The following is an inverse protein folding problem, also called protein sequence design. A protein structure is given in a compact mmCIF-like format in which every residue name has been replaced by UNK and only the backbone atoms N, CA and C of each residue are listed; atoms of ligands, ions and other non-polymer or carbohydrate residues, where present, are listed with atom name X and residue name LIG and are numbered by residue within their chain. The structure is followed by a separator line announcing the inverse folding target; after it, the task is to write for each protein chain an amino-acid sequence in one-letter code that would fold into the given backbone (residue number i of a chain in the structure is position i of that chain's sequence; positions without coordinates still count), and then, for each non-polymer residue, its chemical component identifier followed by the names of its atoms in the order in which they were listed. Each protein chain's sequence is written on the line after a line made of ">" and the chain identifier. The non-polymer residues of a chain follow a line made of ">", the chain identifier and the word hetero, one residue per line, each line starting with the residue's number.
data_IF_865034060289
#
_entry.id   IF_865034060289
#
_cell.length_a   1.000
_cell.length_b   1.000
_cell.length_c   1.000
_cell.angle_alpha   90.00
_cell.angle_beta   90.00
_cell.angle_gamma   90.00
#
_symmetry.space_group_name_H-M   'P 1'
#
loop_
_entity.id
_entity.type
_entity.pdbx_description
1 polymer ?
#
# COMPACT_ATOMS: atom_id res chain seq x y z
N UNK A 1 53.58 -57.40 1.56
CA UNK A 1 52.72 -57.72 3.40
C UNK A 1 53.32 -57.11 4.49
N UNK A 2 53.45 -55.90 4.64
CA UNK A 2 54.41 -55.43 5.82
C UNK A 2 53.43 -54.35 6.33
N UNK A 3 53.07 -54.37 7.76
CA UNK A 3 51.84 -53.53 8.29
C UNK A 3 52.67 -52.61 9.09
N UNK A 4 52.45 -51.06 9.30
CA UNK A 4 52.62 -50.20 10.11
C UNK A 4 51.46 -49.16 9.99
N UNK A 5 51.09 -49.06 11.39
CA UNK A 5 50.36 -48.06 11.90
C UNK A 5 51.39 -47.58 13.26
N UNK A 6 51.57 -46.30 13.47
CA UNK A 6 49.99 -45.41 13.86
C UNK A 6 50.77 -43.45 13.77
N UNK A 7 49.51 -42.89 13.76
CA UNK A 7 49.47 -42.49 15.25
C UNK A 7 48.59 -41.33 14.82
N UNK A 8 47.41 -40.97 15.46
CA UNK A 8 46.02 -40.06 15.79
C UNK A 8 47.21 -39.01 16.51
N UNK A 9 46.77 -37.94 16.44
CA UNK A 9 47.19 -36.35 17.47
C UNK A 9 44.99 -36.12 17.70
N UNK A 10 45.13 -36.13 19.52
CA UNK A 10 44.42 -35.56 19.69
C UNK A 10 44.73 -34.05 20.40
N UNK A 11 44.01 -33.76 19.60
CA UNK A 11 43.76 -31.97 20.46
C UNK A 11 42.66 -31.64 20.94
N UNK A 12 42.86 -31.54 22.10
CA UNK A 12 42.03 -30.93 23.26
C UNK A 12 42.16 -29.59 23.34
N UNK A 13 41.40 -28.74 23.26
CA UNK A 13 41.03 -27.20 23.62
C UNK A 13 40.07 -27.04 24.79
N UNK A 14 40.09 -27.01 25.84
CA UNK A 14 39.17 -26.46 26.67
C UNK A 14 39.53 -25.07 26.81
N UNK A 15 38.08 -24.48 26.51
CA UNK A 15 38.07 -22.92 26.53
C UNK A 15 37.24 -22.89 27.76
N UNK A 16 37.38 -21.86 29.07
CA UNK A 16 36.28 -21.82 30.10
C UNK A 16 36.52 -20.38 30.34
N UNK A 17 34.90 -20.27 30.26
CA UNK A 17 34.22 -19.05 31.16
C UNK A 17 33.98 -17.22 30.68
N UNK A 18 32.91 -17.17 30.48
CA UNK A 18 32.85 -15.71 30.46
C UNK A 18 31.85 -14.96 30.42
N UNK A 19 30.48 -15.58 30.87
CA UNK A 19 29.30 -14.81 31.66
C UNK A 19 29.61 -13.64 32.35
N UNK A 20 29.46 -12.57 31.48
CA UNK A 20 29.56 -10.87 31.86
C UNK A 20 28.26 -10.63 32.45
N UNK A 21 27.49 -10.78 33.69
CA UNK A 21 26.53 -10.51 34.31
C UNK A 21 26.65 -8.77 34.19
N UNK A 22 26.13 -7.60 33.63
CA UNK A 22 25.65 -6.23 34.17
C UNK A 22 25.39 -6.30 35.49
N UNK A 23 25.42 -6.47 36.63
CA UNK A 23 24.19 -6.14 37.80
C UNK A 23 24.88 -4.24 38.04
N UNK A 24 23.87 -3.33 38.37
CA UNK A 24 23.71 -1.77 38.61
C UNK A 24 23.04 -0.65 38.06
N UNK A 25 21.61 -1.18 37.91
CA UNK A 25 20.78 -0.27 38.14
C UNK A 25 19.61 -0.39 39.36
N UNK A 26 20.44 0.20 40.57
CA UNK A 26 19.03 0.17 41.60
C UNK A 26 18.57 1.46 42.03
N UNK A 27 17.24 1.70 42.23
CA UNK A 27 16.57 2.97 42.80
C UNK A 27 16.83 4.26 43.39
N UNK A 28 16.07 4.97 42.02
CA UNK A 28 15.59 6.07 43.29
C UNK A 28 13.82 6.19 42.72
N UNK A 29 13.20 5.59 43.40
CA UNK A 29 12.28 6.19 43.74
C UNK A 29 11.63 7.15 44.32
N UNK A 30 11.53 8.43 43.99
CA UNK A 30 10.96 9.35 44.54
C UNK A 30 9.25 9.63 44.46
N UNK A 31 8.95 9.05 46.12
CA UNK A 31 7.09 9.28 46.23
C UNK A 31 6.92 10.58 46.07
N UNK A 32 6.41 10.25 45.16
CA UNK A 32 5.45 12.19 44.35
C UNK A 32 3.92 11.77 44.96
N UNK A 33 3.50 12.44 46.28
CA UNK A 33 2.06 11.76 46.39
C UNK A 33 1.17 12.61 45.23
N UNK A 34 -0.06 12.31 45.19
CA UNK A 34 -1.04 13.07 44.00
C UNK A 34 -2.06 13.81 45.28
N UNK A 35 -2.06 14.54 45.20
CA UNK A 35 -2.51 16.00 45.42
C UNK A 35 -4.13 16.14 45.03
N UNK A 36 -5.40 15.80 46.53
CA UNK A 36 -6.21 15.84 46.39
C UNK A 36 -7.04 16.70 45.18
N UNK A 37 -7.98 15.60 44.52
CA UNK A 37 -8.90 16.08 43.38
C UNK A 37 -10.25 17.09 43.60
N UNK A 38 -10.73 18.54 43.76
CA UNK A 38 -11.48 18.83 43.89
C UNK A 38 -12.24 18.61 42.77
N UNK A 39 -13.63 17.95 42.82
CA UNK A 39 -13.91 17.57 41.59
C UNK A 39 -14.79 18.93 41.43
N UNK A 40 -14.91 19.86 39.87
CA UNK A 40 -15.97 20.66 39.45
C UNK A 40 -17.04 19.45 38.51
N UNK A 41 -18.41 19.77 39.40
CA UNK A 41 -19.52 19.42 38.39
C UNK A 41 -19.73 19.73 37.25
N UNK A 42 -20.18 18.54 36.40
CA UNK A 42 -20.22 18.99 34.79
C UNK A 42 -21.78 18.90 34.76
N UNK A 43 -21.77 20.19 34.48
CA UNK A 43 -23.41 20.51 33.67
C UNK A 43 -23.65 19.52 32.65
N UNK A 44 -24.90 19.28 32.08
CA UNK A 44 -25.08 18.77 30.87
C UNK A 44 -25.31 19.48 29.35
N UNK A 45 -24.43 18.89 28.22
CA UNK A 45 -24.87 19.62 27.12
C UNK A 45 -26.10 19.01 26.77
N UNK A 46 -26.55 20.00 26.11
CA UNK A 46 -28.01 20.07 25.63
C UNK A 46 -27.68 19.16 23.93
N UNK A 47 -28.19 17.93 23.75
CA UNK A 47 -28.27 17.48 22.60
C UNK A 47 -29.03 18.11 21.32
N UNK A 48 -27.73 18.09 20.38
CA UNK A 48 -28.15 18.62 18.70
C UNK A 48 -28.39 17.32 18.54
N UNK A 49 -29.15 17.47 17.68
CA UNK A 49 -29.52 16.35 16.61
C UNK A 49 -27.85 15.78 15.83
N UNK A 50 -28.06 14.36 15.49
CA UNK A 50 -27.00 13.70 15.52
C UNK A 50 -27.17 13.98 13.10
N UNK A 51 -26.34 14.60 12.68
CA UNK A 51 -26.26 14.40 11.42
C UNK A 51 -25.85 12.86 10.40
N UNK A 52 -26.62 12.57 9.83
CA UNK A 52 -26.09 11.16 9.39
C UNK A 52 -25.27 11.06 8.31
N UNK A 53 -24.61 9.98 8.46
CA UNK A 53 -22.77 9.59 7.52
C UNK A 53 -22.94 9.94 6.00
N UNK A 54 -24.26 9.67 5.40
CA UNK A 54 -25.30 10.15 4.25
C UNK A 54 -25.09 11.35 4.07
N UNK A 55 -25.81 11.72 4.57
CA UNK A 55 -25.44 13.74 4.43
C UNK A 55 -24.37 14.58 4.40
N UNK A 56 -23.40 14.21 4.70
CA UNK A 56 -22.04 14.26 4.63
C UNK A 56 -21.32 13.23 2.66
N UNK A 57 -21.94 12.69 2.89
CA UNK A 57 -21.64 12.11 1.52
C UNK A 57 -22.35 12.54 0.74
N UNK A 58 -23.47 13.05 0.62
CA UNK A 58 -24.37 13.82 -0.52
C UNK A 58 -23.33 15.55 -0.72
N UNK A 59 -22.97 16.10 0.48
CA UNK A 59 -22.26 17.25 0.45
C UNK A 59 -20.93 17.71 -0.25
N UNK A 60 -20.43 16.42 -0.22
CA UNK A 60 -19.03 16.19 -1.04
C UNK A 60 -19.41 16.22 -2.33
N UNK A 61 -20.23 15.04 -2.69
CA UNK A 61 -20.54 15.04 -4.01
C UNK A 61 -21.59 16.63 -5.23
N UNK A 62 -21.30 17.06 -4.17
CA UNK A 62 -22.08 18.75 -4.65
C UNK A 62 -20.73 19.90 -5.03
N UNK A 63 -19.56 19.44 -3.95
CA UNK A 63 -18.91 20.36 -4.21
C UNK A 63 -17.93 19.79 -5.54
N UNK A 64 -17.64 18.89 -5.94
CA UNK A 64 -16.85 18.42 -6.77
C UNK A 64 -18.02 18.43 -8.27
N UNK A 65 -18.96 18.66 -8.30
CA UNK A 65 -20.25 18.91 -9.41
C UNK A 65 -19.72 20.40 -9.43
N UNK A 66 -20.10 21.60 -8.76
CA UNK A 66 -19.66 22.87 -8.67
C UNK A 66 -18.39 23.31 -9.12
N UNK A 67 -17.59 22.59 -8.83
CA UNK A 67 -16.19 23.08 -9.47
C UNK A 67 -16.14 22.42 -11.06
N UNK A 68 -16.79 21.94 -11.65
CA UNK A 68 -16.81 21.46 -12.95
C UNK A 68 -17.70 22.51 -13.82
N UNK A 69 -18.96 23.19 -13.30
CA UNK A 69 -20.07 23.95 -13.43
C UNK A 69 -19.45 25.25 -14.21
N UNK A 70 -18.28 25.73 -13.81
CA UNK A 70 -17.57 27.30 -13.90
C UNK A 70 -16.33 27.44 -14.73
N UNK A 71 -16.31 26.51 -15.59
CA UNK A 71 -15.49 26.55 -16.70
C UNK A 71 -16.70 26.84 -18.57
N UNK A 72 -17.85 26.83 -18.36
CA UNK A 72 -18.58 27.24 -19.75
C UNK A 72 -18.52 28.62 -20.01
N UNK A 73 -17.97 29.02 -21.42
CA UNK A 73 -18.42 29.70 -22.40
C UNK A 73 -17.90 31.06 -22.56
N UNK A 74 -16.47 31.28 -23.33
CA UNK A 74 -17.18 32.21 -24.14
C UNK A 74 -16.86 31.46 -25.35
N UNK A 75 -18.61 31.31 -25.89
CA UNK A 75 -18.21 30.67 -27.89
C UNK A 75 -18.19 31.71 -28.72
N UNK A 76 -17.17 32.34 -29.22
CA UNK A 76 -17.23 33.19 -30.63
C UNK A 76 -17.18 32.89 -31.86
N UNK A 77 -18.35 32.94 -32.49
CA UNK A 77 -18.70 32.37 -33.49
C UNK A 77 -17.49 33.29 -34.55
N UNK A 78 -16.60 32.23 -35.36
CA UNK A 78 -16.13 32.57 -36.63
C UNK A 78 -16.19 31.70 -37.24
N UNK A 79 -15.87 32.30 -38.86
CA UNK A 79 -16.59 31.09 -39.73
C UNK A 79 -16.19 30.03 -40.36
N UNK A 80 -16.65 28.91 -40.55
CA UNK A 80 -16.10 27.67 -41.47
C UNK A 80 -15.78 28.09 -43.04
N UNK A 81 -13.84 27.48 -42.46
CA UNK A 81 -13.48 27.65 -43.88
C UNK A 81 -13.02 25.94 -43.75
N UNK A 82 -13.12 25.03 -45.55
CA UNK A 82 -12.78 23.58 -45.23
C UNK A 82 -11.06 23.70 -45.44
N UNK A 83 -10.30 22.64 -44.61
CA UNK A 83 -9.01 22.61 -45.03
C UNK A 83 -8.83 20.82 -44.71
N UNK A 84 -8.02 20.71 -45.99
CA UNK A 84 -7.98 19.10 -46.22
C UNK A 84 -7.44 18.13 -44.74
N UNK A 85 -7.80 16.41 -45.10
CA UNK A 85 -7.14 15.96 -44.37
C UNK A 85 -5.46 15.61 -43.81
N UNK A 86 -5.12 16.04 -43.43
CA UNK A 86 -3.52 15.69 -42.87
C UNK A 86 -3.33 14.48 -41.75
N UNK A 87 -2.25 13.78 -42.60
CA UNK A 87 -2.34 12.35 -42.05
C UNK A 87 -1.59 12.61 -40.74
N UNK A 88 -2.14 12.24 -39.62
CA UNK A 88 -1.97 12.02 -38.13
C UNK A 88 -0.35 11.78 -37.80
N UNK A 89 0.27 12.77 -37.61
CA UNK A 89 1.68 12.10 -37.13
C UNK A 89 1.61 11.04 -36.08
N UNK A 90 2.71 10.38 -35.34
CA UNK A 90 2.74 9.34 -34.58
C UNK A 90 2.45 10.43 -33.10
N UNK A 91 1.80 9.99 -32.46
CA UNK A 91 1.32 10.95 -30.80
C UNK A 91 2.87 11.01 -30.11
N UNK A 92 3.46 12.67 -30.17
CA UNK A 92 4.52 12.50 -29.08
C UNK A 92 4.52 11.92 -28.04
N UNK A 93 5.13 10.81 -27.68
CA UNK A 93 5.29 10.49 -25.92
C UNK A 93 5.67 11.46 -25.31
N UNK A 94 4.24 11.96 -24.19
CA UNK A 94 3.93 13.20 -23.17
C UNK A 94 5.11 12.53 -22.69
N UNK A 95 5.96 13.81 -22.01
CA UNK A 95 6.60 13.63 -20.58
C UNK A 95 6.54 12.87 -19.27
N UNK A 96 6.56 12.01 -18.93
CA UNK A 96 6.33 11.52 -17.57
C UNK A 96 6.29 12.81 -16.24
N UNK A 97 5.03 12.69 -15.78
CA UNK A 97 5.29 13.56 -14.94
C UNK A 97 5.58 12.92 -13.54
N UNK A 98 6.69 13.67 -12.74
CA UNK A 98 7.73 13.22 -11.78
C UNK A 98 7.27 14.05 -10.34
N UNK A 99 6.66 14.70 -10.58
CA UNK A 99 6.28 15.66 -9.86
C UNK A 99 6.29 15.20 -8.19
N UNK A 100 6.71 15.79 -7.22
CA UNK A 100 6.47 15.07 -5.79
C UNK A 100 5.03 14.89 -5.34
N UNK A 101 4.81 13.41 -4.22
CA UNK A 101 3.59 13.34 -4.04
C UNK A 101 3.41 14.03 -3.03
N UNK A 102 2.47 14.57 -2.05
CA UNK A 102 2.30 15.16 -0.85
C UNK A 102 2.83 13.87 0.62
N UNK A 103 3.35 14.77 1.29
CA UNK A 103 3.10 13.62 2.54
C UNK A 103 2.06 13.01 2.93
N UNK A 104 2.77 11.56 3.87
CA UNK A 104 1.09 11.20 3.91
C UNK A 104 0.36 12.46 5.36
N UNK A 105 -1.36 12.14 5.11
CA UNK A 105 -1.82 12.64 5.77
C UNK A 105 -2.47 11.63 6.91
N UNK A 106 -2.59 12.09 8.46
CA UNK A 106 -3.20 11.02 9.72
C UNK A 106 -2.18 10.18 10.30
N UNK A 107 -2.41 9.62 11.23
CA UNK A 107 -1.04 8.81 12.06
C UNK A 107 -1.06 7.30 10.99
N UNK A 108 -0.42 6.29 10.94
CA UNK A 108 -0.47 5.19 10.21
C UNK A 108 -1.24 4.26 11.32
N UNK A 109 -1.86 3.70 10.53
CA UNK A 109 -2.49 2.37 11.81
C UNK A 109 -2.43 1.06 11.14
N UNK A 110 -2.66 -0.13 11.73
CA UNK A 110 -2.72 -1.52 11.09
C UNK A 110 -4.14 -1.26 9.90
N UNK A 111 -4.79 -0.69 9.84
CA UNK A 111 -5.55 -0.44 8.56
C UNK A 111 -5.42 -0.11 7.22
N UNK A 112 -3.98 1.03 7.53
CA UNK A 112 -3.42 1.43 6.58
C UNK A 112 -2.30 1.30 6.35
N UNK A 113 -1.51 0.30 6.49
CA UNK A 113 -0.06 0.08 6.92
C UNK A 113 -0.37 -1.57 5.65
N UNK A 114 0.84 -1.75 4.74
CA UNK A 114 1.19 -2.48 3.98
C UNK A 114 2.79 -2.97 4.46
N UNK A 115 2.88 -4.34 3.96
CA UNK A 115 4.55 -5.08 3.97
C UNK A 115 4.08 -5.78 2.68
N UNK A 116 5.59 -6.36 2.43
CA UNK A 116 5.79 -7.73 1.71
C UNK A 116 6.84 -7.63 2.31
N UNK A 117 6.51 -9.04 3.09
CA UNK A 117 7.97 -9.92 3.23
C UNK A 117 8.49 -10.74 2.43
N UNK A 118 7.43 -12.05 1.91
CA UNK A 118 7.54 -13.20 0.75
C UNK A 118 6.17 -12.89 -0.01
N UNK A 119 6.37 -13.78 -0.95
CA UNK A 119 4.57 -14.16 -1.89
C UNK A 119 3.41 -15.06 -1.48
N UNK A 120 3.74 -15.15 0.56
CA UNK A 120 2.70 -15.77 0.95
C UNK A 120 2.62 -14.87 2.45
N UNK A 121 3.04 -14.05 2.39
CA UNK A 121 3.09 -12.80 3.41
C UNK A 121 3.58 -11.42 2.81
N UNK A 122 2.52 -10.57 2.81
CA UNK A 122 2.19 -9.40 2.34
C UNK A 122 0.31 -8.54 2.58
N UNK A 123 0.37 -7.15 2.37
CA UNK A 123 -0.43 -7.01 2.77
C UNK A 123 -1.23 -5.73 1.60
N UNK A 124 -2.20 -5.68 1.05
CA UNK A 124 -3.01 -5.20 0.06
C UNK A 124 -3.95 -3.85 0.54
N UNK A 125 -4.29 -2.67 0.16
CA UNK A 125 -5.09 -2.17 0.84
C UNK A 125 -6.26 -2.31 -0.49
N UNK A 126 -7.56 -2.23 0.11
CA UNK A 126 -8.74 -2.82 -0.86
C UNK A 126 -10.15 -2.16 -0.58
N UNK A 127 -11.03 -2.20 -1.33
CA UNK A 127 -12.56 -1.51 -0.52
C UNK A 127 -13.11 -1.92 0.27
N UNK A 128 -13.64 -1.87 1.15
CA UNK A 128 -14.59 -2.68 2.25
C UNK A 128 -15.51 -3.05 1.71
N UNK A 129 -15.86 -2.45 1.07
CA UNK A 129 -17.69 -2.53 0.75
C UNK A 129 -17.31 -3.78 -1.25
N UNK A 130 -18.46 -4.62 -0.55
CA UNK A 130 -18.57 -5.26 -1.85
C UNK A 130 -18.83 -4.75 -2.74
N UNK A 131 -18.28 -4.71 -3.93
CA UNK A 131 -18.70 -4.27 -5.68
C UNK A 131 -18.33 -2.76 -5.20
N UNK A 132 -17.81 -2.42 -4.69
CA UNK A 132 -16.85 -0.87 -4.56
C UNK A 132 -15.71 -0.95 -5.63
N UNK A 133 -15.66 -0.12 -6.10
CA UNK A 133 -14.74 0.06 -7.61
C UNK A 133 -13.66 0.71 -6.38
N UNK A 134 -12.55 -0.04 -7.32
CA UNK A 134 -11.03 0.25 -6.72
C UNK A 134 -10.98 2.14 -6.63
N UNK A 135 -11.03 2.56 -8.00
CA UNK A 135 -10.95 3.75 -8.16
C UNK A 135 -11.67 4.59 -6.74
N UNK A 136 -13.19 3.87 -6.83
CA UNK A 136 -14.17 4.91 -5.80
C UNK A 136 -13.63 4.59 -4.50
N UNK A 137 -12.58 3.25 -4.07
CA UNK A 137 -11.55 3.24 -2.81
C UNK A 137 -10.55 4.10 -2.52
N UNK A 138 -10.26 4.88 -3.26
CA UNK A 138 -8.48 5.26 -3.24
C UNK A 138 -8.68 5.65 -1.67
N UNK A 139 -9.40 6.98 -1.23
CA UNK A 139 -9.88 7.49 -0.18
C UNK A 139 -9.91 7.25 1.47
N UNK A 140 -10.38 5.79 1.14
CA UNK A 140 -10.95 5.07 2.43
C UNK A 140 -11.00 3.61 2.08
N UNK A 141 -9.99 2.79 1.32
CA UNK A 141 -9.39 1.71 0.87
C UNK A 141 -8.90 1.09 2.24
N UNK A 142 -8.77 -0.41 2.73
CA UNK A 142 -8.17 -0.80 4.59
C UNK A 142 -7.29 -1.80 3.69
N UNK A 143 -6.51 -1.57 4.73
CA UNK A 143 -5.38 -3.19 4.79
C UNK A 143 -5.68 -4.67 4.89
N UNK A 144 -5.88 -5.23 4.34
CA UNK A 144 -6.10 -6.96 3.98
C UNK A 144 -4.42 -7.85 3.56
N UNK A 145 -4.02 -8.45 4.92
CA UNK A 145 -3.62 -9.36 4.64
C UNK A 145 -3.44 -10.54 3.95
N UNK A 146 -2.75 -11.48 3.42
CA UNK A 146 -2.32 -12.59 2.70
C UNK A 146 -2.61 -13.56 4.00
N UNK A 147 -3.26 -14.88 3.82
CA UNK A 147 -3.38 -15.83 5.00
C UNK A 147 -2.13 -16.63 5.92
N UNK A 148 -0.61 -15.82 5.00
CA UNK A 148 0.55 -16.54 5.42
C UNK A 148 0.91 -15.26 6.32
N UNK A 149 0.39 -13.99 6.87
CA UNK A 149 0.65 -12.84 7.28
C UNK A 149 -0.36 -12.92 8.57
N UNK A 150 -1.27 -13.51 8.66
CA UNK A 150 -2.68 -13.22 10.04
C UNK A 150 -1.90 -13.43 10.99
N UNK A 151 -0.53 -13.46 11.19
CA UNK A 151 -0.34 -13.46 12.71
C UNK A 151 0.65 -11.88 12.85
N UNK A 152 0.74 -11.25 12.03
CA UNK A 152 1.72 -9.96 12.56
C UNK A 152 1.20 -8.81 12.70
N UNK A 153 1.55 -8.36 13.29
CA UNK A 153 1.25 -6.31 14.22
C UNK A 153 0.32 -5.67 13.65
N UNK A 154 0.78 -5.95 12.15
CA UNK A 154 0.33 -4.94 11.36
C UNK A 154 -0.64 -5.73 10.66
N UNK A 155 -1.55 -6.77 10.99
CA UNK A 155 -2.77 -7.61 10.43
C UNK A 155 -4.14 -7.34 11.76
N UNK A 156 -5.03 -6.43 10.80
CA UNK A 156 -6.41 -6.68 11.55
C UNK A 156 -7.46 -7.51 10.58
N UNK A 157 -6.97 -7.49 9.48
CA UNK A 157 -7.71 -8.29 8.34
C UNK A 157 -7.26 -9.04 7.32
N UNK A 158 -7.74 -10.13 7.21
CA UNK A 158 -6.96 -11.46 6.13
C UNK A 158 -8.19 -11.56 4.82
N UNK A 159 -7.20 -11.31 3.55
CA UNK A 159 -7.94 -11.58 2.10
C UNK A 159 -8.48 -13.08 2.31
N UNK A 160 -9.36 -13.01 1.68
CA UNK A 160 -9.99 -14.24 1.43
C UNK A 160 -9.48 -15.34 1.05
N UNK A 161 -9.33 -16.35 0.96
CA UNK A 161 -9.08 -17.56 0.80
C UNK A 161 -9.62 -17.48 -0.61
N UNK A 162 -8.04 -17.92 -0.90
CA UNK A 162 -8.09 -18.18 -2.70
C UNK A 162 -8.00 -16.82 -3.77
N UNK A 163 -8.64 -15.67 -2.71
CA UNK A 163 -8.19 -14.26 -3.64
C UNK A 163 -6.99 -14.26 -4.22
N UNK A 164 -5.88 -14.67 -3.61
CA UNK A 164 -4.48 -14.48 -4.41
C UNK A 164 -4.45 -15.76 -4.93
N UNK A 165 -4.25 -15.83 -5.96
CA UNK A 165 -4.09 -17.26 -6.97
C UNK A 165 -2.54 -17.68 -6.99
N UNK A 166 -1.34 -16.28 -7.62
CA UNK A 166 -0.44 -16.65 -7.47
C UNK A 166 0.40 -15.10 -7.06
N UNK A 167 1.30 -15.09 -6.85
CA UNK A 167 2.20 -14.12 -6.28
C UNK A 167 4.02 -14.79 -6.83
N UNK A 168 4.71 -13.35 -6.78
CA UNK A 168 6.48 -13.23 -6.79
C UNK A 168 6.93 -11.81 -6.18
N UNK A 169 7.69 -12.00 -5.60
CA UNK A 169 8.43 -10.77 -4.90
C UNK A 169 9.57 -10.73 -5.36
N UNK A 170 10.15 -9.29 -6.09
CA UNK A 170 11.31 -8.68 -6.30
C UNK A 170 11.89 -7.96 -5.98
N UNK A 171 12.95 -7.91 -5.25
CA UNK A 171 14.21 -6.61 -4.91
C UNK A 171 14.60 -5.82 -5.47
N UNK A 172 14.72 -5.12 -5.71
CA UNK A 172 15.86 -3.86 -6.33
C UNK A 172 17.07 -4.29 -5.50
N UNK A 173 18.60 -4.71 -6.35
CA UNK A 173 19.92 -4.73 -5.70
C UNK A 173 20.69 -3.83 -5.28
N UNK A 174 20.28 -2.68 -5.47
CA UNK A 174 20.33 -0.80 -4.68
C UNK A 174 19.43 -1.29 -3.78
N UNK A 175 19.01 -2.11 -3.43
CA UNK A 175 17.71 -1.99 -2.11
C UNK A 175 16.97 -0.40 -2.47
N UNK A 176 16.89 -0.08 -3.05
CA UNK A 176 15.78 1.23 -3.31
C UNK A 176 14.18 0.72 -3.58
N UNK A 177 13.79 -0.45 -3.44
CA UNK A 177 12.49 -0.93 -3.28
C UNK A 177 12.24 -2.16 -3.05
N UNK A 178 11.14 -3.05 -2.75
CA UNK A 178 10.42 -4.45 -2.74
C UNK A 178 9.07 -4.26 -3.67
N UNK A 179 8.46 -5.13 -4.00
CA UNK A 179 7.70 -5.49 -4.74
C UNK A 179 6.83 -6.59 -4.47
N UNK A 180 5.77 -6.62 -5.00
CA UNK A 180 4.93 -8.02 -5.16
C UNK A 180 4.14 -8.01 -6.38
N UNK A 181 3.98 -8.88 -7.04
CA UNK A 181 3.16 -8.88 -8.81
C UNK A 181 2.24 -10.09 -8.48
N UNK A 182 1.52 -10.28 -8.96
CA UNK A 182 0.22 -11.21 -9.11
C UNK A 182 -1.08 -11.66 -9.53
N UNK A 183 -1.16 -12.68 -9.23
CA UNK A 183 -3.01 -12.87 -10.05
C UNK A 183 -3.74 -12.86 -8.48
N UNK A 184 -5.33 -12.39 -9.16
CA UNK A 184 -6.59 -12.29 -8.22
C UNK A 184 -7.31 -13.75 -8.64
N UNK A 185 -8.35 -13.97 -7.93
CA UNK A 185 -9.44 -14.18 -8.13
C UNK A 185 -10.11 -12.89 -7.69
N UNK A 186 -10.89 -12.24 -8.34
CA UNK A 186 -12.01 -11.60 -7.87
C UNK A 186 -13.16 -11.61 -7.30
N UNK A 187 -13.42 -13.00 -7.81
CA UNK A 187 -14.79 -13.08 -6.94
C UNK A 187 -14.90 -13.80 -5.54
N UNK A 188 -13.85 -14.04 -5.35
CA UNK A 188 -13.45 -14.05 -4.09
C UNK A 188 -13.61 -13.06 -2.66
N UNK A 189 -13.20 -11.88 -3.21
CA UNK A 189 -13.35 -10.34 -2.68
C UNK A 189 -14.78 -9.56 -3.15
N UNK A 190 -15.27 -9.84 -3.87
CA UNK A 190 -16.92 -9.60 -4.82
C UNK A 190 -16.03 -8.01 -5.15
N UNK A 191 -15.33 -8.14 -6.16
CA UNK A 191 -15.02 -7.16 -7.05
C UNK A 191 -15.96 -7.58 -8.53
N UNK A 192 -15.83 -6.36 -9.25
CA UNK A 192 -16.67 -6.75 -10.24
C UNK A 192 -15.75 -6.56 -11.29
N UNK A 193 -16.08 -7.36 -12.50
CA UNK A 193 -15.15 -7.51 -13.43
C UNK A 193 -14.63 -6.52 -14.68
N UNK A 194 -16.13 -5.41 -14.78
CA UNK A 194 -15.61 -4.27 -15.22
C UNK A 194 -15.14 -3.12 -14.38
N UNK A 195 -14.06 -3.52 -13.20
CA UNK A 195 -13.39 -2.34 -13.00
C UNK A 195 -12.40 -2.62 -13.40
N UNK A 196 -11.32 -1.61 -14.25
CA UNK A 196 -10.33 -1.75 -14.53
C UNK A 196 -9.38 -1.40 -13.28
N UNK A 197 -9.67 -1.05 -12.25
CA UNK A 197 -8.69 -0.72 -11.08
C UNK A 197 -8.44 0.63 -10.72
N UNK A 198 -7.93 0.96 -10.14
CA UNK A 198 -7.33 2.39 -9.41
C UNK A 198 -5.97 1.88 -8.58
N UNK A 199 -5.93 3.16 -7.72
CA UNK A 199 -4.06 3.28 -7.17
C UNK A 199 -4.27 3.74 -6.18
N UNK A 200 -4.02 2.99 -4.69
CA UNK A 200 -3.00 3.59 -3.90
C UNK A 200 -2.09 3.79 -3.66
N UNK A 201 -1.64 5.06 -2.97
CA UNK A 201 -0.44 5.32 -2.66
C UNK A 201 0.01 5.95 -1.53
N UNK A 202 1.05 6.51 -0.81
CA UNK A 202 1.22 6.93 -0.01
C UNK A 202 1.11 8.30 0.73
N UNK A 203 -0.31 8.97 -0.20
CA UNK A 203 -1.22 9.67 -0.23
C UNK A 203 -2.67 9.35 0.23
N UNK A 204 -2.78 8.27 -0.36
CA UNK A 204 -4.51 7.78 0.39
C UNK A 204 -4.16 6.05 0.36
N UNK A 205 -5.00 5.59 1.15
CA UNK A 205 -6.34 6.44 2.10
C UNK A 205 -5.42 6.89 3.16
N UNK A 206 -6.00 7.70 4.11
CA UNK A 206 -5.08 8.59 5.43
C UNK A 206 -4.66 7.71 6.22
N UNK A 207 -2.76 7.94 6.52
CA UNK A 207 -2.24 7.18 7.11
C UNK A 207 -1.65 5.89 6.49
N UNK A 208 -1.73 6.09 5.30
CA UNK A 208 -1.45 4.95 4.23
C UNK A 208 0.29 4.77 4.52
N UNK A 209 0.85 3.87 4.48
CA UNK A 209 2.04 3.76 5.07
C UNK A 209 2.73 2.16 4.47
N UNK A 210 3.97 2.02 3.85
CA UNK A 210 4.53 0.52 3.48
C UNK A 210 5.73 0.41 4.72
N UNK A 211 6.14 -0.76 5.02
CA UNK A 211 6.58 -0.71 6.35
C UNK A 211 8.68 -0.89 5.74
N UNK A 212 8.41 -0.94 4.70
CA UNK A 212 9.75 -0.71 4.12
C UNK A 212 9.86 0.41 3.63
N UNK A 213 10.60 1.50 3.90
CA UNK A 213 11.34 2.77 4.42
C UNK A 213 10.52 3.16 4.97
N UNK A 214 9.90 2.87 5.70
CA UNK A 214 9.08 3.52 7.29
C UNK A 214 7.91 4.59 6.66
N UNK A 215 7.11 5.47 7.77
CA UNK A 215 6.18 6.31 7.59
C UNK A 215 6.43 7.31 6.29
N UNK A 216 6.05 7.29 5.30
CA UNK A 216 6.55 8.64 4.81
C UNK A 216 7.06 8.36 3.20
N UNK A 217 7.95 7.16 3.56
CA UNK A 217 8.03 6.47 2.33
C UNK A 217 7.15 5.85 1.07
N UNK A 218 7.37 6.48 -0.10
CA UNK A 218 6.66 6.26 -1.29
C UNK A 218 6.15 4.60 -1.33
N UNK A 219 4.83 4.21 -1.79
CA UNK A 219 4.76 3.04 -2.40
C UNK A 219 3.51 3.23 -3.59
N UNK A 220 3.64 2.23 -4.37
CA UNK A 220 2.28 2.79 -5.43
C UNK A 220 1.71 1.02 -5.46
N UNK A 221 0.44 1.35 -5.15
CA UNK A 221 -0.17 -0.34 -5.72
C UNK A 221 -1.59 -0.32 -6.43
N UNK A 222 -1.50 -1.23 -7.40
CA UNK A 222 -3.04 -1.31 -8.53
C UNK A 222 -3.63 -2.86 -8.14
N UNK A 223 -4.55 -2.52 -8.11
CA UNK A 223 -5.49 -4.25 -8.51
C UNK A 223 -6.28 -3.45 -9.15
N UNK A 224 -6.63 -4.62 -10.37
CA UNK A 224 -7.49 -4.69 -11.79
C UNK A 224 -8.20 -5.93 -11.53
N UNK A 225 -9.21 -5.82 -11.18
CA UNK A 225 -9.83 -6.88 -11.25
C UNK A 225 -10.28 -6.96 -12.82
N UNK A 226 -10.52 -6.28 -14.05
CA UNK A 226 -11.32 -6.63 -14.90
C UNK A 226 -10.03 -8.00 -15.38
N UNK A 227 -8.62 -7.51 -14.90
CA UNK A 227 -7.64 -8.47 -15.79
C UNK A 227 -6.98 -9.41 -14.86
N UNK A 228 -8.01 -9.41 -13.57
CA UNK A 228 -7.34 -11.03 -12.34
C UNK A 228 -6.19 -10.46 -11.72
N UNK A 229 -5.38 -8.94 -11.72
CA UNK A 229 -4.54 -9.16 -11.46
C UNK A 229 -4.12 -7.71 -10.36
N UNK A 230 -3.25 -7.70 -9.65
CA UNK A 230 -2.77 -6.71 -8.59
C UNK A 230 -0.88 -6.53 -8.75
N UNK A 231 -0.52 -5.59 -8.49
CA UNK A 231 0.80 -4.85 -7.92
C UNK A 231 1.22 -4.13 -6.86
N UNK A 232 2.38 -4.22 -6.32
CA UNK A 232 2.35 -3.41 -4.99
C UNK A 232 3.65 -3.08 -4.91
N UNK A 233 4.62 -1.82 -4.69
CA UNK A 233 5.65 -1.66 -4.57
C UNK A 233 5.85 -0.86 -3.61
N UNK A 234 6.83 -0.74 -2.66
CA UNK A 234 7.53 -0.14 -1.58
C UNK A 234 8.48 0.62 -2.19
N UNK A 235 9.06 1.58 -1.89
CA UNK A 235 10.30 2.43 -1.57
C UNK A 235 10.76 2.45 -0.89
N UNK A 236 11.78 2.79 -0.46
CA UNK A 236 12.67 2.88 0.54
C UNK A 236 12.64 4.50 1.09
N UNK A 237 12.72 5.41 -0.20
CA UNK A 237 12.30 6.84 0.35
C UNK A 237 10.96 7.43 0.04
N UNK A 238 11.18 8.24 0.57
CA UNK A 238 10.24 9.72 0.34
C UNK A 238 10.25 10.29 -1.36
N UNK A 239 8.78 10.55 -1.48
CA UNK A 239 8.97 11.15 -2.68
C UNK A 239 9.57 10.51 -3.91
N UNK A 240 9.90 8.96 -4.27
CA UNK A 240 10.23 8.06 -5.23
C UNK A 240 9.35 8.13 -6.29
N UNK A 241 9.16 9.42 -7.47
CA UNK A 241 8.38 9.24 -8.45
C UNK A 241 9.46 8.53 -9.73
N UNK A 242 10.39 7.93 -9.69
CA UNK A 242 11.28 7.30 -10.05
C UNK A 242 10.98 5.66 -10.19
N UNK A 243 10.88 5.50 -9.36
CA UNK A 243 10.34 3.41 -8.60
C UNK A 243 9.09 3.34 -8.51
N UNK A 244 8.11 4.37 -7.61
CA UNK A 244 6.78 4.52 -6.93
C UNK A 244 6.19 5.43 -7.61
N UNK A 245 6.09 6.17 -8.66
CA UNK A 245 5.72 7.14 -9.75
C UNK A 245 3.57 6.98 -9.16
N UNK A 246 3.42 8.26 -8.51
CA UNK A 246 1.73 8.97 -8.13
C UNK A 246 1.42 8.73 -9.05
N UNK A 247 1.77 9.28 -10.50
CA UNK A 247 1.13 9.69 -11.41
C UNK A 247 0.55 8.94 -12.52
N UNK A 248 0.75 7.76 -12.46
CA UNK A 248 0.65 6.45 -13.92
C UNK A 248 -0.60 5.97 -13.23
N UNK A 249 -1.26 6.12 -12.54
CA UNK A 249 -2.84 5.56 -11.82
C UNK A 249 -3.54 4.97 -12.69
N UNK A 250 -3.80 5.03 -13.89
CA UNK A 250 -4.13 5.18 -14.93
C UNK A 250 -3.06 4.08 -16.22
N UNK A 251 -1.88 3.73 -15.87
CA UNK A 251 -1.52 3.19 -16.93
C UNK A 251 -1.27 1.81 -16.53
N UNK A 252 -1.76 1.07 -15.54
CA UNK A 252 -1.91 -0.04 -15.12
C UNK A 252 -0.30 -0.88 -14.48
N UNK A 253 -0.61 -2.22 -14.11
CA UNK A 253 -0.24 -2.64 -13.32
C UNK A 253 1.52 -3.53 -13.97
N UNK A 254 0.86 -3.45 -15.61
CA UNK A 254 2.37 -3.88 -16.52
C UNK A 254 3.18 -2.99 -16.87
N UNK A 255 2.68 -1.58 -16.48
CA UNK A 255 3.03 -0.67 -16.89
C UNK A 255 4.25 0.51 -16.01
N UNK A 256 3.14 0.52 -14.20
CA UNK A 256 3.58 1.02 -13.11
C UNK A 256 4.44 0.09 -12.57
N UNK A 257 4.16 -1.12 -12.40
CA UNK A 257 5.08 -1.93 -11.68
C UNK A 257 5.41 -3.29 -12.72
N UNK A 258 6.55 -3.28 -13.69
CA UNK A 258 6.98 -4.19 -14.48
C UNK A 258 7.68 -5.70 -13.45
N UNK A 259 6.60 -6.97 -13.87
CA UNK A 259 7.32 -8.35 -13.22
C UNK A 259 6.80 -9.35 -13.36
N UNK A 260 6.44 -10.38 -12.84
CA UNK A 260 5.94 -11.52 -13.16
C UNK A 260 4.25 -11.50 -12.61
N UNK A 261 3.63 -12.02 -14.18
CA UNK A 261 2.51 -12.02 -14.23
C UNK A 261 2.11 -13.19 -14.61
N UNK A 262 2.91 -14.36 -15.09
CA UNK A 262 2.50 -15.77 -15.64
C UNK A 262 3.17 -16.04 -14.97
N UNK A 263 2.42 -17.58 -14.34
CA UNK A 263 3.09 -18.37 -13.69
C UNK A 263 2.42 -20.18 -14.16
N UNK A 264 3.37 -20.49 -15.04
CA UNK A 264 3.09 -21.71 -15.58
C UNK A 264 3.01 -22.94 -14.39
N UNK A 265 4.33 -22.57 -13.99
CA UNK A 265 4.26 -24.05 -13.09
C UNK A 265 3.21 -24.23 -11.59
N UNK A 266 2.04 -23.61 -11.75
CA UNK A 266 1.12 -23.54 -11.12
C UNK A 266 -0.61 -23.24 -12.47
N UNK A 267 0.06 -23.36 -13.62
CA UNK A 267 -1.25 -23.32 -14.67
C UNK A 267 -1.67 -21.71 -14.29
N UNK A 268 -1.48 -20.75 -13.93
CA UNK A 268 -2.08 -19.13 -13.69
C UNK A 268 -1.53 -18.00 -14.60
N UNK A 269 -2.30 -17.73 -15.13
CA UNK A 269 -1.85 -16.10 -15.59
C UNK A 269 -2.97 -15.36 -15.90
N UNK A 270 -2.11 -14.10 -15.15
CA UNK A 270 -3.11 -12.64 -15.16
C UNK A 270 -2.91 -11.58 -16.28
N UNK A 271 -3.75 -12.41 -17.42
CA UNK A 271 -4.54 -11.26 -18.57
C UNK A 271 -3.06 -10.99 -19.13
#
# INVERSE_FOLDING_TARGET
>A
MRVLSPTLVLCSATSIYGAAFNPLYNSKFNTIAPKSLNAPQATSPIWKPHETRQDLRESRHYEKKALWLLSGTTDRLETRQPSNPTVKSPTAIQPRNNSPTPAPTGDPSPDTTIHITDEKNFALIAPQNPQERISDAEADGIAFCTSGAASSDHCSRTLPDGFITAAAVERSDDGAWVQVTGCINRSKFSMSESDDGGQFDVRYPNGAQCTFGGYGASFIQQIEPSANRFCLRCCASENDQSNCNSHLDKEGCLTTIPGTYDFPDVGVSCG
#
